data_IF_432021683441
#
_entry.id   IF_432021683441
#
_cell.length_a   1.000
_cell.length_b   1.000
_cell.length_c   1.000
_cell.angle_alpha   90.00
_cell.angle_beta   90.00
_cell.angle_gamma   90.00
#
_symmetry.space_group_name_H-M   'P 1'
#
loop_
_entity.id
_entity.type
_entity.pdbx_description
1 polymer ?
#
# COMPACT_ATOMS: atom_id res chain seq x y z
N UNK A 1 -11.93 -3.13 -13.98
CA UNK A 1 -11.50 -2.28 -12.61
C UNK A 1 -13.12 -2.63 -11.89
N UNK A 2 -12.81 -3.16 -11.05
CA UNK A 2 -14.24 -3.60 -9.62
C UNK A 2 -15.05 -2.15 -9.62
N UNK A 3 -15.95 -2.95 -9.69
CA UNK A 3 -17.52 -1.52 -9.12
C UNK A 3 -17.58 -2.09 -7.67
N UNK A 4 -18.62 -0.95 -7.02
CA UNK A 4 -19.23 -0.68 -5.55
C UNK A 4 -19.72 -2.09 -4.91
N UNK A 5 -20.65 -2.59 -6.42
CA UNK A 5 -21.68 -3.61 -6.13
C UNK A 5 -20.35 -4.86 -6.20
N UNK A 6 -19.95 -5.04 -6.78
CA UNK A 6 -19.41 -6.37 -6.95
C UNK A 6 -18.24 -6.01 -5.58
N UNK A 7 -17.50 -4.67 -5.02
CA UNK A 7 -17.04 -5.01 -3.74
C UNK A 7 -17.79 -5.75 -2.61
N UNK A 8 -19.21 -5.53 -2.79
CA UNK A 8 -20.19 -5.88 -1.79
C UNK A 8 -20.41 -6.96 -1.64
N UNK A 9 -20.96 -7.34 -3.13
CA UNK A 9 -20.96 -9.20 -3.47
C UNK A 9 -20.05 -9.81 -2.72
N UNK A 10 -18.48 -9.72 -3.43
CA UNK A 10 -17.50 -10.39 -2.58
C UNK A 10 -17.21 -10.29 -1.20
N UNK A 11 -17.47 -9.19 -0.75
CA UNK A 11 -17.42 -8.87 0.90
C UNK A 11 -18.37 -9.98 1.76
N UNK A 12 -19.50 -10.07 1.14
CA UNK A 12 -20.57 -11.05 1.07
C UNK A 12 -20.69 -12.84 1.50
N UNK A 13 -19.96 -12.69 0.31
CA UNK A 13 -19.27 -14.42 -0.01
C UNK A 13 -18.41 -14.72 1.16
N UNK A 14 -17.31 -13.31 1.80
CA UNK A 14 -16.28 -13.89 2.19
C UNK A 14 -16.94 -14.05 3.54
N UNK A 15 -17.87 -13.52 4.49
CA UNK A 15 -18.80 -13.28 5.53
C UNK A 15 -19.17 -14.56 5.49
N UNK A 16 -20.16 -15.19 4.60
CA UNK A 16 -20.97 -16.21 4.72
C UNK A 16 -19.79 -17.49 4.73
N UNK A 17 -18.75 -17.33 4.59
CA UNK A 17 -18.00 -18.69 4.54
C UNK A 17 -18.00 -19.33 5.32
N UNK A 18 -17.97 -20.66 5.70
CA UNK A 18 -17.88 -21.55 7.21
C UNK A 18 -16.81 -21.90 7.83
N UNK A 19 -15.52 -21.61 7.01
CA UNK A 19 -14.30 -22.01 7.20
C UNK A 19 -13.18 -21.32 7.35
N UNK A 20 -12.20 -21.07 7.80
CA UNK A 20 -11.14 -20.48 7.51
C UNK A 20 -10.03 -20.51 6.32
N UNK A 21 -10.03 -21.87 5.80
CA UNK A 21 -9.25 -22.28 4.37
C UNK A 21 -9.86 -21.85 3.40
N UNK A 22 -11.53 -21.68 3.12
CA UNK A 22 -12.23 -21.52 2.23
C UNK A 22 -12.43 -20.04 2.16
N UNK A 23 -12.80 -19.19 2.84
CA UNK A 23 -12.41 -17.93 3.29
C UNK A 23 -10.95 -17.18 2.64
N UNK A 24 -9.50 -17.67 3.29
CA UNK A 24 -8.47 -17.77 2.62
C UNK A 24 -8.53 -18.03 1.59
N UNK A 25 -9.00 -18.75 0.52
CA UNK A 25 -8.97 -19.07 -0.87
C UNK A 25 -9.81 -17.73 -1.84
N UNK A 26 -11.24 -17.40 -0.95
CA UNK A 26 -11.33 -16.69 -1.66
C UNK A 26 -11.04 -14.94 -1.47
N UNK A 27 -10.57 -14.88 -0.46
CA UNK A 27 -9.59 -13.84 -0.23
C UNK A 27 -8.66 -13.29 -1.17
N UNK A 28 -7.84 -14.73 -1.38
CA UNK A 28 -6.41 -14.47 -2.42
C UNK A 28 -7.42 -14.30 -4.03
N UNK A 29 -8.40 -15.18 -3.83
CA UNK A 29 -8.98 -15.03 -5.71
C UNK A 29 -9.21 -13.70 -5.89
N UNK A 30 -10.19 -12.41 -4.80
CA UNK A 30 -10.97 -11.77 -4.98
C UNK A 30 -9.57 -10.51 -4.89
N UNK A 31 -8.19 -11.25 -3.77
CA UNK A 31 -7.93 -9.65 -2.99
C UNK A 31 -8.20 -8.86 -2.40
N UNK A 32 -8.92 -9.17 -2.20
CA UNK A 32 -10.00 -8.81 -0.88
C UNK A 32 -9.78 -9.68 0.37
N UNK A 33 -9.70 -8.98 1.59
CA UNK A 33 -9.54 -9.69 2.92
C UNK A 33 -10.71 -9.15 3.58
N UNK A 34 -10.61 -7.85 3.97
CA UNK A 34 -12.03 -7.22 4.74
C UNK A 34 -12.26 -5.69 3.82
N UNK A 35 -13.81 -5.53 4.51
CA UNK A 35 -14.47 -4.13 4.11
C UNK A 35 -12.98 -2.98 4.25
N UNK A 36 -13.17 -1.97 3.14
CA UNK A 36 -12.43 -0.85 3.27
C UNK A 36 -12.94 0.26 4.72
N UNK A 37 -12.06 0.49 5.74
CA UNK A 37 -12.33 1.12 6.84
C UNK A 37 -13.53 2.54 6.61
N UNK A 38 -13.36 3.10 5.16
CA UNK A 38 -13.90 3.93 4.81
C UNK A 38 -14.93 3.65 4.10
N UNK A 39 -15.27 2.62 3.84
CA UNK A 39 -16.28 1.93 3.15
C UNK A 39 -17.52 2.20 3.55
N UNK A 40 -17.93 2.68 5.28
CA UNK A 40 -18.79 2.73 5.75
C UNK A 40 -19.20 4.29 5.84
N UNK A 41 -18.23 5.02 4.65
CA UNK A 41 -18.77 6.70 3.91
C UNK A 41 -19.72 6.57 3.21
N UNK A 42 -21.03 6.87 3.03
CA UNK A 42 -21.56 6.37 1.83
C UNK A 42 -21.02 7.93 1.13
N UNK A 43 -20.51 8.69 0.95
CA UNK A 43 -19.55 10.03 0.12
C UNK A 43 -18.61 9.64 -0.27
N UNK A 44 -18.12 8.05 0.12
CA UNK A 44 -16.80 7.79 0.02
C UNK A 44 -16.92 6.38 -1.28
N UNK A 45 -16.62 6.37 -2.29
CA UNK A 45 -16.52 4.86 -3.07
C UNK A 45 -15.08 4.59 -2.78
N UNK A 46 -14.72 3.59 -2.10
CA UNK A 46 -13.47 3.14 -1.75
C UNK A 46 -12.77 2.21 -3.11
N UNK A 47 -13.83 1.56 -4.22
CA UNK A 47 -13.33 1.05 -5.33
C UNK A 47 -12.29 2.33 -6.21
N UNK A 48 -13.04 3.28 -6.04
CA UNK A 48 -12.71 4.63 -6.96
C UNK A 48 -12.15 5.65 -6.63
N UNK A 49 -11.89 5.81 -5.28
CA UNK A 49 -10.68 6.73 -4.46
C UNK A 49 -9.94 6.28 -3.77
N UNK A 50 -9.72 4.69 -3.41
CA UNK A 50 -9.09 4.10 -2.61
C UNK A 50 -8.71 2.55 -2.91
N UNK A 51 -8.78 2.37 -4.09
CA UNK A 51 -8.63 1.17 -4.84
C UNK A 51 -7.92 0.02 -4.01
N UNK A 52 -8.47 -0.91 -3.26
CA UNK A 52 -7.43 -1.70 -2.20
C UNK A 52 -5.78 -2.52 -3.15
N UNK A 53 -6.19 -2.40 -4.10
CA UNK A 53 -5.11 -2.95 -5.75
C UNK A 53 -3.79 -1.74 -5.55
N UNK A 54 -4.42 -0.17 -5.82
CA UNK A 54 -3.29 0.73 -6.15
C UNK A 54 -2.62 0.71 -4.72
N UNK A 55 -2.89 0.90 -3.34
CA UNK A 55 -3.21 1.46 -2.37
C UNK A 55 -2.09 0.25 -1.50
N UNK A 56 -2.82 -0.65 -1.43
CA UNK A 56 -1.97 -2.03 -1.01
C UNK A 56 -1.02 -2.67 -1.24
N UNK A 57 -1.30 -2.83 -2.84
CA UNK A 57 -0.36 -3.56 -3.48
C UNK A 57 0.58 -2.51 -4.24
N UNK A 58 0.32 -1.76 -4.49
CA UNK A 58 1.30 -0.65 -5.32
C UNK A 58 2.20 -0.17 -4.07
N UNK A 59 1.40 0.81 -3.49
CA UNK A 59 2.32 1.75 -2.88
C UNK A 59 2.63 1.33 -1.36
N UNK A 60 2.04 0.12 -0.58
CA UNK A 60 2.71 -0.73 0.85
C UNK A 60 3.75 -1.96 0.14
N UNK A 61 3.12 -2.53 -0.63
CA UNK A 61 4.19 -3.42 -1.42
C UNK A 61 5.76 -2.59 -2.55
N UNK A 62 4.74 -2.85 -3.44
CA UNK A 62 5.76 -2.46 -4.80
C UNK A 62 6.52 -1.50 -4.56
N UNK A 63 6.68 0.24 -4.30
CA UNK A 63 7.21 1.18 -3.83
C UNK A 63 8.32 0.58 -2.92
N UNK A 64 8.02 0.19 -1.63
CA UNK A 64 9.36 -0.30 -0.59
C UNK A 64 9.86 -1.07 -1.24
N UNK A 65 10.10 -1.86 -1.72
CA UNK A 65 10.47 -2.89 -2.98
C UNK A 65 11.28 -2.66 -3.68
N UNK A 66 10.62 -1.50 -4.77
CA UNK A 66 11.28 -0.85 -5.66
C UNK A 66 13.11 0.54 -4.84
N UNK A 67 11.95 0.72 -3.62
CA UNK A 67 13.05 1.83 -2.87
C UNK A 67 14.35 0.64 -3.01
N UNK A 68 14.39 -0.88 -2.46
CA UNK A 68 14.90 -1.15 -1.81
C UNK A 68 16.31 -1.71 -2.95
N UNK A 69 15.00 -1.69 -4.28
CA UNK A 69 16.35 -2.23 -5.49
C UNK A 69 16.91 -1.13 -5.86
N UNK A 70 16.79 0.15 -6.09
CA UNK A 70 17.20 1.36 -6.32
C UNK A 70 18.54 1.91 -5.36
N UNK A 71 18.40 1.58 -3.93
CA UNK A 71 19.26 1.87 -2.95
C UNK A 71 19.93 0.00 -2.32
N UNK A 72 19.81 -0.85 -3.51
CA UNK A 72 20.74 -1.90 -3.98
C UNK A 72 20.69 -3.09 -2.57
N UNK A 73 19.59 -2.71 -2.37
CA UNK A 73 19.44 -3.44 -0.53
C UNK A 73 18.98 -4.74 -1.17
N UNK A 74 17.60 -4.95 -2.14
CA UNK A 74 16.52 -6.14 -2.14
C UNK A 74 17.58 -7.18 -2.86
N UNK A 75 17.26 -8.29 -1.96
CA UNK A 75 17.79 -9.26 -2.34
C UNK A 75 19.04 -9.72 -3.31
N UNK A 76 19.97 -8.69 -2.91
CA UNK A 76 21.03 -8.85 -3.69
C UNK A 76 21.20 -8.79 -5.24
N UNK A 77 20.12 -8.59 -5.71
CA UNK A 77 20.12 -7.70 -6.63
C UNK A 77 20.91 -6.36 -7.09
N UNK A 78 21.27 -6.03 -8.10
CA UNK A 78 22.47 -5.40 -8.12
C UNK A 78 22.28 -4.93 -9.72
N UNK A 79 22.46 -3.75 -10.47
CA UNK A 79 22.72 -3.08 -11.44
C UNK A 79 23.17 -1.43 -11.86
N UNK A 80 22.87 -1.08 -13.12
CA UNK A 80 23.09 0.21 -13.19
C UNK A 80 21.85 1.68 -12.80
N UNK A 81 20.85 0.70 -12.76
CA UNK A 81 19.48 1.45 -11.90
C UNK A 81 20.12 1.73 -10.07
N UNK A 82 21.30 1.34 -9.77
CA UNK A 82 21.45 1.44 -8.22
C UNK A 82 21.94 2.83 -8.26
N UNK A 83 21.11 3.81 -7.47
CA UNK A 83 21.65 4.92 -7.01
C UNK A 83 22.92 5.01 -6.24
N UNK A 84 23.99 6.46 -5.95
CA UNK A 84 24.85 6.25 -5.76
C UNK A 84 24.47 6.85 -4.32
N UNK A 85 24.99 6.32 -3.12
CA UNK A 85 24.99 6.84 -1.94
C UNK A 85 24.86 8.08 -1.53
N UNK A 86 25.48 8.96 -2.23
CA UNK A 86 25.17 10.44 -2.33
C UNK A 86 24.21 11.12 -2.48
N UNK A 87 23.25 10.57 -3.70
CA UNK A 87 22.31 11.07 -4.21
C UNK A 87 20.64 10.53 -3.33
N UNK A 88 21.00 9.05 -3.04
CA UNK A 88 20.27 8.73 -1.77
C UNK A 88 19.91 10.06 -0.55
N UNK A 89 21.81 9.75 -0.10
CA UNK A 89 21.46 11.10 1.48
C UNK A 89 21.32 12.67 0.63
N UNK A 90 21.05 12.87 -0.83
CA UNK A 90 20.53 14.22 -0.96
C UNK A 90 18.80 13.63 -1.09
N UNK A 91 18.35 13.10 -1.37
CA UNK A 91 16.74 13.34 -1.53
C UNK A 91 16.02 13.29 -0.23
N UNK A 92 17.17 11.96 0.64
CA UNK A 92 16.43 12.00 2.27
C UNK A 92 16.83 12.93 3.37
N UNK A 93 17.61 14.07 3.04
CA UNK A 93 17.65 14.65 3.01
C UNK A 93 16.46 15.91 2.79
N UNK A 94 16.58 16.14 1.68
CA UNK A 94 15.20 17.18 0.83
C UNK A 94 13.59 16.50 1.69
N UNK A 95 13.66 15.32 1.18
CA UNK A 95 12.10 14.54 1.90
C UNK A 95 12.44 14.92 3.56
N UNK A 96 13.24 14.58 4.44
CA UNK A 96 13.33 14.99 5.86
C UNK A 96 12.79 16.76 5.80
N UNK A 97 13.47 17.50 5.03
CA UNK A 97 13.05 18.77 4.85
C UNK A 97 11.32 19.29 4.80
N UNK A 98 11.19 18.65 3.75
CA UNK A 98 9.84 19.00 3.25
C UNK A 98 8.78 18.41 4.33
N UNK A 99 9.11 17.38 5.21
CA UNK A 99 8.53 17.08 6.15
C UNK A 99 7.64 18.05 6.85
N UNK A 100 8.62 18.97 7.17
CA UNK A 100 7.86 20.23 7.63
C UNK A 100 6.80 21.05 7.37
N UNK A 101 6.77 20.62 6.13
CA UNK A 101 5.38 21.65 5.30
C UNK A 101 3.82 21.05 5.03
N UNK A 102 3.96 19.26 5.47
CA UNK A 102 3.38 18.18 5.30
C UNK A 102 2.32 18.67 7.18
N UNK A 103 1.05 18.40 7.00
CA UNK A 103 0.40 18.68 7.96
C UNK A 103 0.40 17.40 8.95
N UNK A 104 0.62 17.80 10.49
CA UNK A 104 1.19 16.15 11.31
C UNK A 104 0.13 15.37 11.12
N UNK A 105 -1.08 15.87 11.05
CA UNK A 105 -2.40 14.62 10.43
C UNK A 105 -2.26 13.94 9.55
N UNK A 106 -0.82 14.05 8.27
CA UNK A 106 -1.41 13.32 7.52
C UNK A 106 0.19 12.17 7.45
N UNK A 107 0.99 12.74 8.60
CA UNK A 107 2.82 12.11 8.63
C UNK A 107 2.78 11.48 10.26
N UNK A 108 2.91 10.10 10.35
CA UNK A 108 3.44 10.18 11.70
C UNK A 108 4.90 10.34 11.38
N UNK A 109 5.79 10.87 12.46
CA UNK A 109 7.52 11.39 12.31
C UNK A 109 8.23 9.78 11.80
N UNK A 110 9.03 9.95 10.25
CA UNK A 110 9.73 8.62 9.99
C UNK A 110 10.71 8.99 10.96
N UNK A 111 11.36 10.14 11.64
CA UNK A 111 12.72 10.03 11.76
C UNK A 111 12.71 8.95 12.94
N UNK A 112 11.90 8.04 13.28
CA UNK A 112 11.97 7.01 14.13
C UNK A 112 13.30 6.15 14.09
N UNK A 113 13.93 6.09 12.95
CA UNK A 113 15.09 5.18 12.35
C UNK A 113 16.66 6.02 12.08
N UNK A 114 16.23 6.77 13.25
CA UNK A 114 17.72 7.58 13.26
C UNK A 114 18.44 7.00 14.42
#
# INVERSE_FOLDING_TARGET
MRTKEELVDQLDELERTSTKEDRKKLERYYGVKEAPALGRVDSLDPVLQCPFDCMHLFFENVIPNLWKLWTGVFKGLLGDYVLDSEIVREIMGETAAAMKTIPAEFSRTLARGL
#
